data_IF_096343340414
#
_entry.id   IF_096343340414
#
_cell.length_a   1.000
_cell.length_b   1.000
_cell.length_c   1.000
_cell.angle_alpha   90.00
_cell.angle_beta   90.00
_cell.angle_gamma   90.00
#
_symmetry.space_group_name_H-M   'P 1'
#
loop_
_entity.id
_entity.type
_entity.pdbx_description
1 polymer ?
#
# COMPACT_ATOMS: atom_id res chain seq x y z
N UNK A 1 -8.07 -11.59 -15.13
CA UNK A 1 -8.14 -11.40 -14.07
C UNK A 1 -6.79 -10.58 -13.88
N UNK A 2 -6.89 -9.34 -12.81
CA UNK A 2 -5.69 -8.51 -12.35
C UNK A 2 -5.30 -9.15 -11.14
N UNK A 3 -3.93 -10.35 -11.85
CA UNK A 3 -3.65 -10.96 -10.60
C UNK A 3 -2.28 -11.18 -10.86
N UNK A 4 -1.13 -11.18 -10.01
CA UNK A 4 -0.12 -11.15 -9.61
C UNK A 4 0.60 -11.76 -9.15
N UNK A 5 1.91 -12.41 -9.45
CA UNK A 5 2.95 -13.01 -8.03
C UNK A 5 4.09 -12.59 -8.14
N UNK A 6 5.20 -11.69 -7.34
CA UNK A 6 6.47 -11.38 -7.22
C UNK A 6 7.23 -11.88 -6.20
N UNK A 7 8.44 -12.91 -5.93
CA UNK A 7 9.29 -13.14 -5.30
C UNK A 7 10.41 -12.25 -5.66
N UNK A 8 11.01 -11.76 -4.60
CA UNK A 8 12.38 -11.23 -4.10
C UNK A 8 13.20 -11.66 -3.28
N UNK A 9 14.35 -12.09 -3.85
CA UNK A 9 15.14 -12.75 -2.24
C UNK A 9 15.83 -11.72 -2.57
N UNK A 10 17.38 -11.37 -1.91
CA UNK A 10 18.19 -10.70 -1.01
C UNK A 10 18.72 -11.20 -0.33
N UNK A 11 20.04 -10.90 -0.10
CA UNK A 11 21.19 -11.48 1.51
C UNK A 11 19.97 -11.36 2.39
N UNK A 12 19.42 -9.81 2.57
CA UNK A 12 18.69 -10.04 4.08
C UNK A 12 17.03 -9.94 3.93
N UNK A 13 16.41 -10.48 2.58
CA UNK A 13 15.27 -11.02 2.55
C UNK A 13 14.78 -11.68 1.72
N UNK A 14 13.74 -12.58 1.84
CA UNK A 14 12.65 -13.32 0.98
C UNK A 14 11.22 -13.61 0.81
N UNK A 15 11.21 -12.28 0.19
CA UNK A 15 9.55 -12.10 -0.39
C UNK A 15 8.93 -12.72 -1.21
N UNK A 16 7.48 -13.81 -0.98
CA UNK A 16 7.14 -13.76 -1.82
C UNK A 16 5.75 -13.02 -1.59
N UNK A 17 4.91 -12.25 -2.62
CA UNK A 17 3.48 -11.55 -2.63
C UNK A 17 2.99 -12.04 -3.67
N UNK A 18 1.40 -12.61 -3.19
CA UNK A 18 0.63 -13.11 -4.50
C UNK A 18 -0.41 -11.95 -3.83
N UNK A 19 -1.25 -11.08 -4.92
CA UNK A 19 -2.04 -10.29 -5.31
C UNK A 19 -2.96 -10.15 -6.66
N UNK A 20 -4.46 -10.54 -5.82
CA UNK A 20 -5.57 -10.54 -6.63
C UNK A 20 -6.19 -8.68 -6.58
N UNK A 21 -6.07 -7.83 -7.42
CA UNK A 21 -6.86 -6.69 -7.58
C UNK A 21 -8.54 -6.87 -7.87
N UNK A 22 -8.59 -8.10 -8.02
CA UNK A 22 -10.64 -8.09 -8.40
C UNK A 22 -10.78 -8.93 -6.89
N UNK A 23 -10.35 -9.18 -6.29
CA UNK A 23 -10.43 -10.02 -4.72
C UNK A 23 -11.69 -9.54 -4.09
N UNK A 24 -11.67 -10.24 -2.80
CA UNK A 24 -12.95 -10.28 -1.97
C UNK A 24 -12.30 -9.59 -0.75
N UNK A 25 -11.37 -9.28 -0.23
CA UNK A 25 -10.66 -8.65 0.48
C UNK A 25 -10.18 -10.00 1.38
N UNK A 26 -9.48 -10.77 1.07
CA UNK A 26 -9.36 -11.66 1.66
C UNK A 26 -7.66 -11.38 2.20
N UNK A 27 -7.18 -11.90 3.08
CA UNK A 27 -5.44 -11.61 3.68
C UNK A 27 -5.05 -13.13 4.00
N UNK A 28 -3.75 -13.49 3.36
CA UNK A 28 -2.78 -14.19 4.41
C UNK A 28 -1.50 -13.86 4.42
N UNK A 29 -0.96 -13.47 5.71
CA UNK A 29 -0.05 -12.89 6.46
C UNK A 29 0.95 -13.48 7.03
N UNK A 30 2.47 -13.63 6.73
CA UNK A 30 3.01 -13.80 7.37
C UNK A 30 4.69 -13.01 7.45
N UNK A 31 4.56 -12.19 7.62
CA UNK A 31 6.13 -11.50 7.50
C UNK A 31 7.29 -11.13 8.53
N UNK A 32 6.59 -11.88 9.74
CA UNK A 32 7.24 -12.21 10.72
C UNK A 32 7.30 -10.53 11.73
N UNK A 33 6.54 -9.52 11.48
CA UNK A 33 5.96 -8.20 11.89
C UNK A 33 4.47 -7.75 12.38
N UNK A 34 4.55 -8.44 13.13
CA UNK A 34 2.66 -8.80 13.81
C UNK A 34 1.88 -7.41 13.35
N UNK A 35 2.38 -6.50 13.84
CA UNK A 35 1.82 -5.10 13.58
C UNK A 35 1.54 -4.79 11.82
N UNK A 36 2.63 -5.14 11.20
CA UNK A 36 2.83 -4.85 9.97
C UNK A 36 1.41 -5.39 9.10
N UNK A 37 1.62 -7.17 9.74
CA UNK A 37 0.33 -8.05 9.42
C UNK A 37 -0.69 -7.36 9.72
N UNK A 38 -0.89 -6.82 10.65
CA UNK A 38 -2.56 -6.23 10.86
C UNK A 38 -2.48 -4.93 10.09
N UNK A 39 -1.52 -3.91 9.63
CA UNK A 39 -1.71 -3.14 8.49
C UNK A 39 -1.87 -3.54 6.79
N UNK A 40 -1.24 -4.31 7.31
CA UNK A 40 -1.71 -4.97 5.36
C UNK A 40 -3.41 -5.86 5.00
N UNK A 41 -3.86 -6.70 6.05
CA UNK A 41 -4.69 -6.60 6.42
C UNK A 41 -5.77 -5.84 6.08
N UNK A 42 -5.85 -4.82 6.58
CA UNK A 42 -6.74 -3.13 6.64
C UNK A 42 -6.41 -2.47 5.08
N UNK A 43 -5.00 -3.06 4.14
CA UNK A 43 -4.94 -2.67 3.24
C UNK A 43 -6.27 -3.88 2.25
N UNK A 44 -6.43 -5.09 2.40
CA UNK A 44 -6.84 -5.92 1.37
C UNK A 44 -8.21 -6.02 1.83
N UNK A 45 -9.05 -5.95 3.22
CA UNK A 45 -10.01 -5.65 3.50
C UNK A 45 -11.05 -4.40 3.34
N UNK A 46 -10.02 -3.12 3.18
CA UNK A 46 -10.72 -1.84 2.99
C UNK A 46 -10.36 -1.82 1.26
N UNK A 47 -9.41 -2.35 0.54
CA UNK A 47 -9.23 -2.31 -0.51
C UNK A 47 -9.50 -3.42 -1.66
N UNK A 48 -10.43 -4.01 -1.07
CA UNK A 48 -11.44 -5.29 -1.33
C UNK A 48 -10.21 -5.73 -2.54
N UNK A 49 -9.22 -6.44 -2.17
CA UNK A 49 -8.17 -7.07 -3.26
C UNK A 49 -7.92 -8.63 -1.99
N UNK A 50 -7.58 -9.35 -2.74
CA UNK A 50 -6.88 -10.27 -1.91
C UNK A 50 -5.31 -10.35 -1.84
N UNK A 51 -4.84 -10.59 -1.10
CA UNK A 51 -3.34 -9.94 -0.82
C UNK A 51 -2.68 -11.32 0.25
N UNK A 52 -1.59 -12.34 -0.19
CA UNK A 52 -0.72 -13.17 0.18
C UNK A 52 0.71 -12.43 0.47
N UNK A 53 0.97 -12.18 1.63
CA UNK A 53 2.34 -11.87 1.97
C UNK A 53 2.45 -13.34 3.04
N UNK A 54 4.59 -13.71 2.04
CA UNK A 54 5.04 -14.64 2.77
C UNK A 54 6.86 -14.14 3.12
N UNK A 55 7.14 -13.46 3.89
CA UNK A 55 8.54 -13.29 4.29
C UNK A 55 9.09 -13.31 5.25
N UNK A 56 10.81 -13.55 4.94
CA UNK A 56 11.68 -14.30 6.09
C UNK A 56 12.71 -13.22 6.00
N UNK A 57 12.79 -11.88 6.86
CA UNK A 57 14.22 -11.35 6.50
C UNK A 57 15.19 -11.33 8.01
N UNK A 58 15.87 -10.06 7.79
CA UNK A 58 16.54 -10.30 8.95
C UNK A 58 16.58 -9.09 10.35
N UNK A 59 15.56 -10.19 10.90
CA UNK A 59 14.16 -9.35 12.24
C UNK A 59 15.73 -9.57 13.33
N UNK A 60 16.30 -10.11 13.24
CA UNK A 60 17.49 -9.92 14.66
C UNK A 60 18.15 -8.72 14.59
N UNK A 61 18.14 -7.82 13.61
CA UNK A 61 19.19 -6.39 13.22
C UNK A 61 17.74 -6.16 13.79
N UNK A 62 16.67 -5.71 12.94
CA UNK A 62 15.40 -4.80 13.21
C UNK A 62 14.19 -5.24 11.93
N UNK A 63 13.25 -4.32 12.33
CA UNK A 63 12.23 -5.09 10.98
C UNK A 63 12.33 -3.60 9.60
N UNK A 64 13.43 -3.10 9.59
CA UNK A 64 13.51 -1.69 8.41
C UNK A 64 13.36 -2.46 7.15
N UNK A 65 14.34 -3.56 6.86
CA UNK A 65 14.91 -4.34 5.49
C UNK A 65 13.64 -4.67 5.40
N UNK A 66 12.82 -5.60 6.17
CA UNK A 66 11.76 -6.11 5.62
C UNK A 66 10.52 -5.62 5.49
N UNK A 67 10.52 -5.02 6.35
CA UNK A 67 9.25 -3.83 5.96
C UNK A 67 9.44 -2.54 4.82
N UNK A 68 10.48 -2.58 4.36
CA UNK A 68 11.09 -2.05 3.20
C UNK A 68 10.46 -2.58 1.82
N UNK A 69 11.14 -4.32 1.83
CA UNK A 69 11.15 -4.89 0.81
C UNK A 69 10.06 -5.61 0.70
N UNK A 70 9.06 -5.76 1.59
CA UNK A 70 7.82 -5.66 1.55
C UNK A 70 6.94 -4.49 1.05
N UNK A 71 7.06 -3.71 0.53
CA UNK A 71 6.69 -2.06 0.48
C UNK A 71 6.62 -2.55 -1.12
N UNK A 72 8.67 -2.38 -1.66
CA UNK A 72 8.98 -3.19 -3.09
C UNK A 72 7.97 -4.03 -3.69
N UNK A 73 8.04 -5.20 -2.89
CA UNK A 73 7.35 -6.53 -3.61
C UNK A 73 6.09 -5.97 -3.67
N UNK A 74 5.28 -5.63 -3.24
CA UNK A 74 3.77 -5.20 -3.44
C UNK A 74 3.69 -4.50 -4.34
N UNK A 75 4.48 -3.11 -4.34
CA UNK A 75 4.76 -2.04 -5.61
C UNK A 75 5.02 -2.94 -7.02
N UNK A 76 5.81 -3.90 -7.23
CA UNK A 76 6.15 -4.41 -7.97
C UNK A 76 4.78 -5.26 -8.55
N UNK A 77 4.03 -5.96 -7.60
CA UNK A 77 3.19 -6.91 -7.73
C UNK A 77 1.66 -6.20 -8.04
N UNK A 78 1.82 -4.63 -7.49
CA UNK A 78 0.40 -4.10 -8.22
C UNK A 78 0.87 -3.76 -9.68
N UNK A 79 1.68 -3.19 -10.48
CA UNK A 79 2.41 -2.82 -11.50
C UNK A 79 2.00 -3.89 -12.52
N UNK A 80 2.27 -5.23 -11.99
CA UNK A 80 1.87 -6.07 -13.29
C UNK A 80 0.71 -6.50 -13.06
N UNK A 81 -0.05 -6.70 -11.66
CA UNK A 81 -1.55 -6.62 -11.98
C UNK A 81 -2.65 -5.70 -12.31
N UNK A 82 -2.33 -4.37 -12.62
CA UNK A 82 -2.69 -3.40 -13.34
C UNK A 82 -2.38 -3.26 -15.03
N UNK A 83 -1.38 -3.68 -15.12
CA UNK A 83 -0.98 -3.60 -16.49
C UNK A 83 -0.91 -2.55 -17.04
N UNK A 84 -1.66 -1.65 -18.35
CA UNK A 84 -1.22 -0.88 -18.85
C UNK A 84 -1.86 0.43 -18.64
N UNK A 85 -2.78 0.21 -17.40
CA UNK A 85 -3.74 1.07 -17.22
C UNK A 85 -5.06 1.80 -17.92
N UNK A 86 -4.96 0.61 -19.24
CA UNK A 86 -6.02 1.14 -19.60
C UNK A 86 -7.93 0.91 -19.51
N UNK A 87 -8.52 2.21 -19.13
CA UNK A 87 -9.88 1.77 -18.33
C UNK A 87 -9.78 2.53 -17.01
N UNK A 88 -8.58 2.52 -16.23
CA UNK A 88 -8.77 2.80 -14.97
C UNK A 88 -9.19 3.92 -14.68
N UNK A 89 -9.66 3.85 -13.20
CA UNK A 89 -9.71 5.61 -12.85
C UNK A 89 -8.71 6.42 -12.92
N UNK A 90 -7.71 5.88 -12.58
CA UNK A 90 -6.62 6.62 -12.65
C UNK A 90 -6.11 7.20 -11.02
N UNK A 91 -7.43 7.89 -10.27
CA UNK A 91 -7.27 8.57 -9.51
C UNK A 91 -7.91 8.05 -8.36
N UNK A 92 -7.65 7.92 -6.94
CA UNK A 92 -8.35 7.41 -5.90
C UNK A 92 -8.01 8.60 -4.59
N UNK A 93 -8.91 8.44 -3.82
CA UNK A 93 -8.83 9.10 -2.35
C UNK A 93 -10.02 8.66 -1.47
N UNK A 94 -9.58 8.77 -0.09
CA UNK A 94 -10.51 8.83 0.74
C UNK A 94 -9.77 9.14 1.89
N UNK A 95 -10.99 9.22 2.70
CA UNK A 95 -10.78 9.98 4.09
C UNK A 95 -11.49 9.15 4.97
N UNK A 96 -10.54 8.47 5.82
CA UNK A 96 -10.98 7.28 6.61
C UNK A 96 -10.85 7.84 8.43
N UNK A 97 -11.85 7.73 9.44
CA UNK A 97 -12.07 7.75 10.76
C UNK A 97 -11.51 6.91 11.08
N UNK A 98 -10.71 6.65 12.40
CA UNK A 98 -11.29 5.62 13.73
C UNK A 98 -10.53 6.25 14.92
N UNK A 99 -11.59 6.46 15.78
CA UNK A 99 -12.26 7.26 16.90
C UNK A 99 -11.85 8.47 16.87
N UNK A 100 -10.81 8.95 17.23
CA UNK A 100 -10.15 10.31 17.73
C UNK A 100 -9.06 10.73 15.96
N UNK A 101 -8.98 9.74 15.37
CA UNK A 101 -7.63 9.80 14.51
C UNK A 101 -8.88 10.15 13.24
N UNK A 102 -8.02 10.61 12.07
CA UNK A 102 -8.67 10.73 10.42
C UNK A 102 -7.48 11.03 9.60
N UNK A 103 -7.27 9.82 8.63
CA UNK A 103 -6.22 10.21 7.84
C UNK A 103 -7.20 10.35 6.65
N UNK A 104 -5.82 11.21 5.26
CA UNK A 104 -6.71 11.12 4.29
C UNK A 104 -5.46 10.57 3.18
N UNK A 105 -6.00 9.48 2.44
CA UNK A 105 -4.88 9.70 1.08
C UNK A 105 -5.35 9.60 -0.14
N UNK A 106 -4.58 10.14 -0.76
CA UNK A 106 -4.82 10.53 -2.61
C UNK A 106 -3.75 9.73 -3.36
N UNK A 107 -4.13 9.29 -4.33
CA UNK A 107 -3.85 8.42 -4.88
C UNK A 107 -3.27 8.75 -6.63
N UNK A 108 -2.13 9.09 -7.01
CA UNK A 108 -2.41 9.28 -8.93
C UNK A 108 -1.50 7.97 -9.46
N UNK A 109 -2.02 7.22 -10.14
CA UNK A 109 -1.46 6.03 -10.68
C UNK A 109 -0.65 6.86 -11.88
N UNK A 110 0.28 7.33 -12.12
CA UNK A 110 1.09 8.88 -13.03
C UNK A 110 2.16 7.81 -13.31
N UNK A 111 2.43 6.91 -12.97
CA UNK A 111 3.74 6.22 -13.66
C UNK A 111 4.85 6.95 -13.66
N UNK A 112 4.85 7.59 -12.45
CA UNK A 112 6.26 8.26 -11.77
C UNK A 112 6.49 7.67 -10.37
N UNK A 113 7.30 7.55 -9.46
CA UNK A 113 7.26 7.64 -8.02
C UNK A 113 7.19 8.54 -7.54
N UNK A 114 6.31 9.14 -6.25
CA UNK A 114 6.28 10.16 -5.55
C UNK A 114 5.56 10.13 -4.13
N UNK A 115 6.11 10.00 -2.82
CA UNK A 115 5.61 10.14 -1.74
C UNK A 115 5.76 11.78 -1.31
N UNK A 116 4.75 11.76 -0.80
CA UNK A 116 4.17 13.05 0.21
C UNK A 116 3.15 12.18 1.31
N UNK A 117 4.16 12.74 3.03
CA UNK A 117 4.03 11.54 3.75
C UNK A 117 4.06 12.97 5.03
N UNK A 118 2.87 13.22 5.32
CA UNK A 118 2.44 14.80 6.46
C UNK A 118 1.69 13.53 7.51
N UNK A 119 2.55 12.50 8.10
CA UNK A 119 2.03 11.90 9.51
C UNK A 119 3.08 12.20 10.84
N UNK A 120 2.81 12.93 11.50
CA UNK A 120 3.33 13.48 12.83
C UNK A 120 2.68 12.46 14.29
N UNK A 121 3.67 11.02 13.96
CA UNK A 121 3.02 10.25 15.52
C UNK A 121 3.27 10.73 16.28
N UNK A 122 2.62 10.89 17.56
CA UNK A 122 2.95 10.73 18.56
C UNK A 122 3.45 9.95 19.40
N UNK A 123 3.70 9.16 19.25
CA UNK A 123 5.11 7.56 20.01
C UNK A 123 5.47 7.19 18.84
N UNK A 124 6.55 7.24 19.19
CA UNK A 124 7.88 6.18 18.21
C UNK A 124 7.48 5.04 18.44
N UNK A 125 6.75 4.18 18.99
CA UNK A 125 6.62 2.72 19.06
C UNK A 125 5.19 2.66 19.16
N UNK A 126 4.77 1.09 18.49
CA UNK A 126 3.62 0.72 18.43
C UNK A 126 4.19 -0.73 18.89
N UNK A 127 3.78 -1.04 20.26
CA UNK A 127 4.13 -2.89 20.61
C UNK A 127 5.60 -2.74 20.10
N UNK A 128 6.12 -3.48 19.56
CA UNK A 128 8.05 -3.78 18.73
C UNK A 128 7.85 -2.95 17.44
N UNK A 129 6.51 -2.23 16.89
CA UNK A 129 6.83 -2.06 15.50
C UNK A 129 7.03 0.08 15.91
N UNK A 130 8.05 -0.20 15.27
CA UNK A 130 8.47 1.49 14.95
C UNK A 130 7.92 2.19 13.86
N UNK A 131 7.46 3.16 14.15
CA UNK A 131 6.20 3.73 13.42
C UNK A 131 6.69 4.54 11.96
N UNK A 132 8.04 4.78 12.32
CA UNK A 132 8.91 5.26 11.34
C UNK A 132 8.86 4.40 10.37
N UNK A 133 8.94 3.03 10.07
CA UNK A 133 8.82 2.26 9.46
C UNK A 133 7.06 2.17 8.71
N UNK A 134 6.48 2.97 8.78
CA UNK A 134 5.22 3.27 8.22
C UNK A 134 5.53 4.20 6.90
N UNK A 135 6.68 5.13 7.05
CA UNK A 135 6.78 5.82 5.63
C UNK A 135 7.60 5.08 5.05
N UNK A 136 8.89 3.87 5.52
CA UNK A 136 9.64 2.83 4.36
C UNK A 136 8.75 2.53 3.36
N UNK A 137 7.79 1.86 4.48
CA UNK A 137 6.36 0.82 3.52
C UNK A 137 6.31 1.42 2.47
N UNK A 138 5.74 2.47 2.36
CA UNK A 138 4.98 3.79 1.85
C UNK A 138 6.08 4.02 0.69
N UNK A 139 7.04 4.60 0.92
CA UNK A 139 8.40 4.69 0.12
C UNK A 139 8.62 3.49 -1.16
N UNK A 140 9.18 2.54 -0.31
CA UNK A 140 9.33 1.07 -1.22
C UNK A 140 8.49 0.92 -2.22
N UNK A 141 7.02 0.96 -1.36
CA UNK A 141 6.01 1.04 -2.54
C UNK A 141 5.96 1.59 -3.60
N UNK A 142 5.67 3.04 -3.57
CA UNK A 142 5.54 4.21 -4.37
C UNK A 142 6.61 4.03 -5.48
N UNK A 143 8.38 3.85 -5.04
CA UNK A 143 9.30 3.24 -6.24
C UNK A 143 8.99 2.31 -7.09
N UNK A 144 8.16 1.29 -6.95
CA UNK A 144 8.27 0.58 -7.47
C UNK A 144 6.94 0.65 -8.06
N UNK A 145 5.70 0.80 -7.41
CA UNK A 145 4.11 0.59 -8.29
C UNK A 145 4.67 2.10 -9.46
N UNK A 146 5.33 3.02 -9.09
CA UNK A 146 5.46 3.86 -10.21
C UNK A 146 4.04 5.33 -9.90
N UNK A 147 3.48 5.07 -8.90
CA UNK A 147 2.54 6.02 -8.10
C UNK A 147 2.97 7.27 -7.54
N UNK A 148 1.87 8.26 -7.27
CA UNK A 148 2.27 9.13 -6.72
C UNK A 148 1.35 8.89 -5.85
N UNK A 149 1.37 9.29 -3.94
CA UNK A 149 0.75 8.72 -3.29
C UNK A 149 0.97 10.59 -2.68
N UNK A 150 -0.25 11.13 -1.85
CA UNK A 150 0.07 12.43 -1.01
C UNK A 150 -0.88 11.45 0.25
N UNK A 151 0.15 11.27 1.54
CA UNK A 151 -0.54 10.81 2.90
C UNK A 151 -0.62 12.13 3.94
N UNK A 152 -2.31 12.28 4.68
CA UNK A 152 -2.01 13.04 5.67
C UNK A 152 -2.88 12.49 6.91
N UNK A 153 -2.18 12.45 8.00
CA UNK A 153 -2.77 12.03 9.11
C UNK A 153 -3.20 13.93 9.58
N UNK A 154 -4.50 13.77 9.12
CA UNK A 154 -5.18 14.99 9.74
C UNK A 154 -5.75 15.57 11.53
N UNK A 155 -5.73 14.12 11.76
CA UNK A 155 -5.76 14.57 13.59
C UNK A 155 -5.78 13.24 14.04
N UNK A 156 -4.96 13.02 15.20
CA UNK A 156 -5.11 11.79 15.95
C UNK A 156 -4.15 11.53 17.30
N UNK A 157 -4.54 10.78 18.42
CA UNK A 157 -3.80 11.00 19.64
C UNK A 157 -2.85 9.90 19.88
N UNK A 158 -3.62 8.43 19.12
CA UNK A 158 -3.11 7.28 19.21
C UNK A 158 -2.46 6.65 18.09
N UNK A 159 -1.35 6.41 18.56
CA UNK A 159 0.04 6.44 16.97
C UNK A 159 -0.73 4.88 16.25
N UNK A 160 -1.22 3.86 17.09
CA UNK A 160 -1.90 2.78 16.14
C UNK A 160 -3.18 3.12 15.57
N UNK A 161 -3.98 4.25 16.38
CA UNK A 161 -5.07 4.54 15.45
C UNK A 161 -4.60 5.12 14.15
N UNK A 162 -3.81 6.47 14.38
CA UNK A 162 -3.10 7.07 13.36
C UNK A 162 -2.54 6.37 11.92
N UNK A 163 -1.71 5.26 12.67
CA UNK A 163 -1.46 4.70 11.80
C UNK A 163 -2.53 3.23 10.60
N UNK A 164 -3.30 2.59 11.51
CA UNK A 164 -4.40 2.15 10.85
C UNK A 164 -5.45 2.60 10.01
N UNK A 165 -5.67 3.89 10.47
CA UNK A 165 -6.32 5.00 9.78
C UNK A 165 -5.92 5.64 8.38
N UNK A 166 -4.43 5.24 8.00
CA UNK A 166 -3.47 6.02 6.99
C UNK A 166 -3.65 4.45 6.18
N UNK A 167 -3.29 3.39 6.19
CA UNK A 167 -4.07 1.95 5.49
C UNK A 167 -5.10 1.83 5.41
N UNK A 168 -6.18 2.01 6.28
CA UNK A 168 -7.65 2.07 5.53
C UNK A 168 -7.92 2.85 4.43
N UNK A 169 -7.26 4.04 4.68
CA UNK A 169 -6.88 5.06 3.19
C UNK A 169 -6.67 4.86 2.22
N UNK A 170 -5.74 3.87 2.38
CA UNK A 170 -4.55 3.62 1.36
C UNK A 170 -5.54 2.64 0.73
N UNK A 171 -6.20 1.97 0.98
CA UNK A 171 -6.66 0.45 0.76
C UNK A 171 -8.12 1.14 -0.06
N UNK A 172 -8.83 1.95 0.46
CA UNK A 172 -10.21 2.44 -0.15
C UNK A 172 -9.64 3.41 -1.47
N UNK A 173 -8.96 4.21 -1.19
CA UNK A 173 -8.11 5.10 -2.20
C UNK A 173 -7.24 4.49 -2.91
N UNK A 174 -6.71 3.55 -3.34
CA UNK A 174 -6.58 2.23 -4.41
C UNK A 174 -7.22 1.50 -4.84
N UNK A 175 -8.12 1.18 -3.91
CA UNK A 175 -9.71 0.33 -4.47
C UNK A 175 -10.12 1.06 -5.58
N UNK A 176 -10.45 2.50 -6.02
CA UNK A 176 -11.49 3.59 -6.21
C UNK A 176 -10.39 4.06 -7.52
N UNK A 177 -8.63 3.75 -7.22
CA UNK A 177 -7.45 4.03 -8.14
C UNK A 177 -7.84 2.47 -9.88
N UNK A 178 -7.97 1.60 -9.20
CA UNK A 178 -7.88 0.51 -10.07
C UNK A 178 -8.98 0.28 -10.45
N UNK A 179 -10.20 0.65 -9.97
CA UNK A 179 -11.29 0.52 -10.68
C UNK A 179 -11.48 0.53 -12.36
N UNK A 180 -12.05 -0.23 -12.98
CA UNK A 180 -12.72 0.37 -14.11
C UNK A 180 -13.65 1.77 -14.29
N UNK A 181 -13.23 2.39 -15.25
CA UNK A 181 -14.07 3.17 -15.54
C UNK A 181 -14.57 3.06 -16.94
N UNK A 182 -16.78 3.14 -16.95
CA UNK A 182 -17.27 2.63 -17.78
C UNK A 182 -17.22 3.61 -19.06
N UNK A 183 -17.13 4.90 -18.35
CA UNK A 183 -16.69 6.42 -19.68
C UNK A 183 -15.40 5.91 -19.81
N UNK A 184 -14.30 5.53 -19.65
CA UNK A 184 -12.95 5.65 -20.12
C UNK A 184 -12.66 4.25 -20.49
N UNK A 185 -13.46 3.48 -20.70
CA UNK A 185 -13.51 2.34 -21.63
C UNK A 185 -12.60 2.33 -23.11
N UNK A 186 -10.96 1.58 -22.84
CA UNK A 186 -9.82 1.66 -24.26
C UNK A 186 -9.44 2.76 -24.26
N UNK A 187 -9.63 3.72 -23.31
CA UNK A 187 -8.71 4.66 -23.05
C UNK A 187 -7.82 5.10 -22.11
N UNK A 188 -6.47 5.48 -21.96
CA UNK A 188 -5.51 5.89 -21.22
C UNK A 188 -5.91 6.90 -20.97
N UNK A 189 -6.26 6.98 -19.21
CA UNK A 189 -6.63 8.65 -18.85
C UNK A 189 -5.83 9.46 -18.77
N UNK A 190 -4.84 10.02 -19.57
CA UNK A 190 -3.92 10.64 -19.85
C UNK A 190 -3.96 11.50 -21.25
N UNK A 191 -4.36 13.07 -21.35
CA UNK A 191 -3.73 13.92 -22.44
C UNK A 191 -2.63 13.82 -23.09
N UNK A 192 -1.55 12.53 -22.59
CA UNK A 192 -0.47 12.35 -23.38
C UNK A 192 -0.54 11.13 -23.55
N UNK A 193 -1.61 10.29 -24.12
CA UNK A 193 -1.66 9.29 -24.29
C UNK A 193 -1.15 7.79 -23.92
N UNK A 194 -0.86 8.18 -22.61
CA UNK A 194 0.16 7.12 -22.08
C UNK A 194 0.71 7.58 -20.65
N UNK A 195 0.93 6.66 -19.62
CA UNK A 195 1.03 6.80 -17.97
C UNK A 195 2.48 5.78 -17.69
#
# INVERSE_FOLDING_TARGET
MRQAEISRNTLETRITVRLNLDGSGQSRLATGVPFLDHMLDQIARHGMLDLEVEAQGDLHIDAHHTVEDIGITIGQALVKAWGDKNGLRRYGHAYVPLDEALSRVVIDLSGRPGLVFNVEFKRAMVGAFDVDLTHEFFQGLVNHALMTIHVDNLRGENAHHQAETVFKAFGRALRMAVEADPRAAGSIPSTKGSL
#
